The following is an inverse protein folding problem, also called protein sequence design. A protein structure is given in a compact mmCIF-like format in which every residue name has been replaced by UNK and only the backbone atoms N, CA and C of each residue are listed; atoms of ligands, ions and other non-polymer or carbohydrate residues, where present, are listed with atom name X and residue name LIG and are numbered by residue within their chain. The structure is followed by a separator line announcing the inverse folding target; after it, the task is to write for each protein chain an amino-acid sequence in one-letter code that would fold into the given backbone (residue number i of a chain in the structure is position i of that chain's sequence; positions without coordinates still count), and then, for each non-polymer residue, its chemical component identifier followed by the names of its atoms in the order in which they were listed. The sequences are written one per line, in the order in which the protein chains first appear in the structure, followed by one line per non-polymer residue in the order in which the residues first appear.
data_IF_128345850988
#
_entry.id   IF_128345850988
#
_cell.length_a   1.000
_cell.length_b   1.000
_cell.length_c   1.000
_cell.angle_alpha   90.00
_cell.angle_beta   90.00
_cell.angle_gamma   90.00
#
_symmetry.space_group_name_H-M   'P 1'
#
loop_
_entity.id
_entity.type
_entity.pdbx_description
1 polymer ?
#
# COMPACT_ATOMS: atom_id res chain seq x y z
N UNK A 1 12.11 6.85 3.09
CA UNK A 1 12.83 5.50 3.61
C UNK A 1 12.49 5.35 5.21
N UNK A 2 11.66 4.32 5.94
CA UNK A 2 11.79 4.06 7.39
C UNK A 2 13.34 4.05 7.55
N UNK A 3 13.28 4.53 8.97
CA UNK A 3 14.84 4.26 9.50
C UNK A 3 14.19 3.18 11.11
N UNK A 4 15.45 2.72 11.09
CA UNK A 4 15.49 1.30 11.98
C UNK A 4 14.97 2.09 13.37
N UNK A 5 15.15 3.18 13.87
CA UNK A 5 14.40 3.52 15.05
C UNK A 5 12.91 3.96 15.24
N UNK A 6 12.74 4.41 14.21
CA UNK A 6 11.14 4.36 13.76
C UNK A 6 10.47 3.16 13.51
N UNK A 7 10.97 2.29 12.75
CA UNK A 7 10.32 1.37 13.12
C UNK A 7 9.96 0.80 14.20
N UNK A 8 11.56 0.40 14.81
CA UNK A 8 11.11 0.03 16.54
C UNK A 8 10.21 0.72 17.41
N UNK A 9 10.20 2.28 17.24
CA UNK A 9 9.02 2.82 18.14
C UNK A 9 7.86 2.45 17.27
N UNK A 10 7.77 2.16 16.55
CA UNK A 10 6.21 1.67 15.55
C UNK A 10 5.93 0.13 16.25
N UNK A 11 6.40 -0.73 16.14
CA UNK A 11 6.46 -1.66 16.80
C UNK A 11 6.34 -2.16 18.16
N UNK A 12 7.04 -1.18 19.13
CA UNK A 12 6.56 -0.67 20.21
C UNK A 12 5.40 -0.28 20.36
N UNK A 13 5.37 0.38 20.12
CA UNK A 13 3.59 1.70 19.93
C UNK A 13 2.55 0.86 20.13
N UNK A 14 2.35 0.00 18.80
CA UNK A 14 1.41 -0.63 17.92
C UNK A 14 1.28 -2.24 18.70
N UNK A 15 2.48 -2.77 19.21
CA UNK A 15 2.66 -4.01 19.82
C UNK A 15 2.73 -5.20 18.73
N UNK A 16 3.29 -4.68 17.45
CA UNK A 16 2.83 -5.74 16.33
C UNK A 16 3.96 -5.72 15.44
N UNK A 17 4.37 -6.64 14.39
CA UNK A 17 4.74 -6.71 13.83
C UNK A 17 4.38 -6.51 12.23
N UNK A 18 3.12 -6.46 12.18
CA UNK A 18 2.40 -6.23 10.80
C UNK A 18 2.96 -5.01 9.69
N UNK A 19 3.43 -6.10 9.05
CA UNK A 19 3.68 -5.20 7.47
C UNK A 19 2.69 -5.54 6.39
N UNK A 20 2.09 -4.36 5.75
CA UNK A 20 1.16 -4.38 4.47
C UNK A 20 2.25 -4.44 3.35
N UNK A 21 1.84 -5.44 2.30
CA UNK A 21 2.28 -5.44 1.08
C UNK A 21 1.37 -4.91 -0.04
N UNK A 22 1.66 -3.59 -0.70
CA UNK A 22 1.03 -3.37 -1.67
C UNK A 22 1.61 -3.81 -2.95
N UNK A 23 0.99 -4.96 -3.36
CA UNK A 23 0.97 -5.86 -4.34
C UNK A 23 -0.04 -6.14 -5.27
N UNK A 24 -0.02 -4.65 -5.59
CA UNK A 24 -1.97 -4.73 -6.05
C UNK A 24 -2.09 -4.62 -7.78
N UNK A 25 -2.48 -6.00 -7.91
CA UNK A 25 -2.94 -6.67 -9.49
C UNK A 25 -4.21 -5.44 -9.46
N UNK A 26 -4.27 -5.09 -10.34
CA UNK A 26 -5.42 -3.73 -11.61
C UNK A 26 -6.48 -5.18 -11.63
N UNK A 27 -6.60 -6.27 -12.00
CA UNK A 27 -7.36 -7.45 -12.27
C UNK A 27 -8.18 -7.90 -11.55
N UNK A 28 -7.67 -7.68 -10.16
CA UNK A 28 -8.03 -7.81 -8.75
C UNK A 28 -8.61 -6.96 -7.55
N UNK A 29 -8.47 -5.42 -8.28
CA UNK A 29 -9.08 -4.85 -7.61
C UNK A 29 -10.65 -4.83 -7.96
N UNK A 30 -11.71 -4.76 -6.84
CA UNK A 30 -13.05 -4.60 -6.67
C UNK A 30 -13.80 -3.54 -7.76
N UNK A 31 -14.60 -4.51 -8.27
CA UNK A 31 -15.34 -3.77 -9.48
C UNK A 31 -15.72 -2.11 -9.18
N UNK A 32 -16.43 -2.19 -8.03
CA UNK A 32 -16.58 -0.64 -7.00
C UNK A 32 -15.86 0.38 -7.46
N UNK A 33 -14.35 0.23 -7.48
CA UNK A 33 -13.74 0.69 -7.29
C UNK A 33 -13.43 1.27 -8.52
N UNK A 34 -13.38 0.93 -10.02
CA UNK A 34 -13.38 1.15 -11.57
C UNK A 34 -13.69 2.50 -11.29
N UNK A 35 -14.40 3.44 -11.05
CA UNK A 35 -15.39 4.73 -10.69
C UNK A 35 -14.43 5.94 -10.65
N UNK A 36 -13.57 5.21 -9.81
CA UNK A 36 -12.33 6.21 -9.68
C UNK A 36 -11.54 6.38 -10.53
N UNK A 37 -10.68 7.56 -11.20
CA UNK A 37 -9.92 8.02 -12.32
C UNK A 37 -8.55 6.87 -12.14
N UNK A 38 -8.30 6.34 -10.67
CA UNK A 38 -7.37 5.37 -9.97
C UNK A 38 -7.74 4.16 -9.28
N UNK A 39 -8.32 3.35 -9.86
CA UNK A 39 -8.74 2.31 -9.03
C UNK A 39 -7.76 1.63 -7.66
N UNK A 40 -6.60 1.57 -8.59
CA UNK A 40 -5.29 0.69 -7.72
C UNK A 40 -4.67 1.72 -6.49
N UNK A 41 -4.62 3.50 -6.55
CA UNK A 41 -4.35 4.13 -5.57
C UNK A 41 -5.65 4.25 -5.07
N UNK A 42 -6.57 4.22 -4.96
CA UNK A 42 -8.28 4.26 -4.07
C UNK A 42 -8.49 2.69 -3.29
N UNK A 43 -7.80 1.31 -3.92
CA UNK A 43 -7.71 0.59 -3.55
C UNK A 43 -6.37 0.52 -2.42
N UNK A 44 -5.07 0.48 -2.57
CA UNK A 44 -4.09 0.94 -1.80
C UNK A 44 -4.63 2.12 -0.90
N UNK A 45 -4.92 2.74 -0.63
CA UNK A 45 -5.17 4.05 0.27
C UNK A 45 -6.26 3.39 1.18
N UNK A 46 -7.31 2.34 0.61
CA UNK A 46 -8.24 2.27 1.31
C UNK A 46 -8.01 1.58 2.62
N UNK A 47 -6.98 0.31 2.14
CA UNK A 47 -6.10 -0.57 3.30
C UNK A 47 -5.37 0.20 4.10
N UNK A 48 -4.60 1.07 3.66
CA UNK A 48 -3.63 2.04 4.57
C UNK A 48 -4.56 2.63 5.34
N UNK A 49 -6.18 3.20 5.28
CA UNK A 49 -6.45 4.27 5.79
C UNK A 49 -7.74 3.27 7.20
N UNK A 50 -7.60 1.53 6.82
CA UNK A 50 -8.40 1.16 7.59
C UNK A 50 -7.30 0.00 8.65
N UNK A 51 -5.88 0.03 8.17
CA UNK A 51 -5.58 -1.06 8.76
C UNK A 51 -3.71 0.23 9.20
N UNK A 52 -4.01 1.38 9.16
CA UNK A 52 -2.78 1.93 9.54
C UNK A 52 -2.39 2.04 11.23
N UNK A 53 -3.09 1.39 12.41
CA UNK A 53 -3.39 1.33 13.52
C UNK A 53 -2.73 -0.12 13.66
N UNK A 54 -2.80 -0.92 12.97
CA UNK A 54 -2.26 -1.92 12.91
C UNK A 54 -0.86 -2.60 12.22
N UNK A 55 -0.68 -2.04 11.77
CA UNK A 55 0.42 -2.12 10.77
C UNK A 55 1.45 -1.27 11.09
N UNK A 56 2.65 -1.81 11.19
CA UNK A 56 4.33 -0.90 11.36
C UNK A 56 4.88 -0.20 10.30
N UNK A 57 4.70 -1.01 9.17
CA UNK A 57 5.29 -0.91 7.81
C UNK A 57 4.78 -0.94 6.59
N UNK A 58 4.37 -0.38 5.41
CA UNK A 58 3.97 -0.85 3.97
C UNK A 58 5.04 -0.85 3.24
N UNK A 59 5.36 -1.99 2.44
CA UNK A 59 6.32 -2.89 1.53
C UNK A 59 5.31 -2.58 -0.09
N UNK A 60 5.53 -2.32 -0.88
CA UNK A 60 5.48 -1.94 -1.94
C UNK A 60 6.14 -3.43 -2.71
N UNK A 61 5.62 -3.66 -3.57
CA UNK A 61 6.61 -4.84 -4.46
C UNK A 61 6.12 -3.72 -5.86
N UNK A 62 7.46 -2.99 -6.62
CA UNK A 62 7.04 -2.44 -8.08
C UNK A 62 6.98 -2.90 -9.20
N UNK A 63 6.62 -4.14 -8.68
CA UNK A 63 7.33 -5.05 -10.61
C UNK A 63 5.21 -4.99 -10.53
N UNK A 64 4.60 -5.05 -9.49
CA UNK A 64 3.06 -4.60 -9.97
C UNK A 64 2.46 -3.36 -10.95
N UNK A 65 3.50 -2.43 -10.37
CA UNK A 65 3.31 -0.83 -10.64
C UNK A 65 4.29 -0.87 -12.09
N UNK A 66 5.16 -1.58 -12.32
CA UNK A 66 5.82 -1.45 -13.45
C UNK A 66 5.71 -1.84 -14.26
N UNK A 67 4.60 -2.91 -14.23
CA UNK A 67 3.75 -3.63 -15.10
C UNK A 67 2.96 -2.67 -16.30
N UNK A 68 2.30 -1.88 -15.69
CA UNK A 68 1.46 -1.05 -16.20
C UNK A 68 2.17 0.79 -16.81
N UNK A 69 3.55 0.50 -17.09
CA UNK A 69 4.68 1.48 -17.16
C UNK A 69 4.06 3.17 -16.64
N UNK A 70 4.29 3.90 -17.14
CA UNK A 70 3.86 5.53 -16.66
C UNK A 70 2.94 5.53 -15.94
N UNK A 71 1.84 5.12 -16.35
CA UNK A 71 0.42 5.23 -15.48
C UNK A 71 0.47 4.58 -14.12
N UNK A 72 1.27 2.93 -14.39
CA UNK A 72 1.64 2.53 -12.52
C UNK A 72 2.29 2.92 -11.85
N UNK A 73 3.54 3.81 -12.46
CA UNK A 73 4.25 4.92 -11.94
C UNK A 73 3.68 5.85 -10.86
N UNK A 74 2.55 6.25 -11.64
CA UNK A 74 1.72 7.53 -11.33
C UNK A 74 0.75 6.96 -10.65
N UNK A 75 0.38 5.59 -10.33
CA UNK A 75 -0.63 5.28 -9.17
C UNK A 75 0.33 4.93 -7.81
N UNK A 76 1.79 5.03 -7.70
CA UNK A 76 2.21 5.39 -6.73
C UNK A 76 3.03 6.52 -6.12
N UNK A 77 3.12 7.23 -6.91
CA UNK A 77 3.68 9.28 -6.68
C UNK A 77 2.48 9.55 -6.37
#
# INVERSE_FOLDING_TARGET
MMRLNELQKNIELKKTYLCLGLDTDIEKVPPHLNKYSDPVFEFNKSLIDRLHNKIVAVKINTAFYEASGTEGWSSLT
#
